data_IF_193072076320
#
_entry.id   IF_193072076320
#
_cell.length_a   1.000
_cell.length_b   1.000
_cell.length_c   1.000
_cell.angle_alpha   90.00
_cell.angle_beta   90.00
_cell.angle_gamma   90.00
#
_symmetry.space_group_name_H-M   'P 1'
#
loop_
_entity.id
_entity.type
_entity.pdbx_description
1 polymer ?
#
# COMPACT_ATOMS: atom_id res chain seq x y z
N UNK A 1 -1.50 -0.14 24.27
CA UNK A 1 -1.96 0.19 22.99
C UNK A 1 -0.60 0.47 21.87
N UNK A 2 0.08 0.30 21.25
CA UNK A 2 1.05 0.31 19.99
C UNK A 2 0.91 1.57 19.31
N UNK A 3 1.74 2.49 19.50
CA UNK A 3 1.73 3.73 18.61
C UNK A 3 2.60 3.35 17.40
N UNK A 4 3.40 2.37 17.38
CA UNK A 4 3.96 2.28 15.88
C UNK A 4 3.47 1.80 14.60
N UNK A 5 3.75 2.98 13.82
CA UNK A 5 3.47 2.44 12.32
C UNK A 5 3.50 1.15 11.67
N UNK A 6 4.36 0.41 11.89
CA UNK A 6 3.94 -0.71 11.09
C UNK A 6 3.25 -1.62 11.42
N UNK A 7 3.15 -1.71 13.20
CA UNK A 7 1.91 -2.18 14.00
C UNK A 7 0.45 -1.96 13.51
N UNK A 8 0.40 -0.60 13.48
CA UNK A 8 -0.87 -0.07 12.60
C UNK A 8 -1.33 -0.22 11.81
N UNK A 9 0.26 0.13 10.77
CA UNK A 9 -0.14 -0.60 9.13
C UNK A 9 -0.89 -2.01 9.14
N UNK A 10 0.07 -2.52 9.85
CA UNK A 10 -0.33 -4.10 9.90
C UNK A 10 -1.68 -4.82 10.04
N UNK A 11 -2.31 -4.02 10.91
CA UNK A 11 -3.49 -4.28 11.37
C UNK A 11 -4.81 -3.77 10.86
N UNK A 12 -4.65 -2.25 10.04
CA UNK A 12 -5.69 -1.46 9.03
C UNK A 12 -5.22 -2.91 7.18
N UNK A 13 -4.18 -3.27 7.07
CA UNK A 13 -4.37 -4.30 6.03
C UNK A 13 -4.97 -5.51 6.38
N UNK A 14 -4.57 -6.35 7.32
CA UNK A 14 -4.94 -6.87 7.92
C UNK A 14 -6.58 -7.45 8.13
N UNK A 15 -7.73 -6.12 8.61
CA UNK A 15 -8.82 -5.64 8.41
C UNK A 15 -9.28 -5.14 7.39
N UNK A 16 -8.85 -5.14 6.42
CA UNK A 16 -8.63 -4.60 5.38
C UNK A 16 -9.80 -2.84 5.54
N UNK A 17 -9.09 -2.92 6.29
CA UNK A 17 -9.85 -1.13 6.77
C UNK A 17 -9.52 0.38 6.51
N UNK A 18 -9.74 0.52 5.53
CA UNK A 18 -9.38 1.70 4.42
C UNK A 18 -10.01 3.05 5.60
N UNK A 19 -11.05 2.68 6.23
CA UNK A 19 -11.43 4.02 7.04
C UNK A 19 -10.28 4.49 7.68
N UNK A 20 -9.89 3.52 8.59
CA UNK A 20 -8.57 3.71 9.95
C UNK A 20 -7.46 4.30 8.88
N UNK A 21 -7.20 4.25 7.62
CA UNK A 21 -6.03 5.06 7.36
C UNK A 21 -6.02 6.33 7.07
N UNK A 22 -7.36 6.59 7.43
CA UNK A 22 -7.48 8.89 8.04
C UNK A 22 -6.64 8.87 9.09
N UNK A 23 -6.31 8.11 10.00
CA UNK A 23 -5.45 8.06 11.23
C UNK A 23 -4.03 8.04 11.75
N UNK A 24 -3.78 6.73 10.05
CA UNK A 24 -2.15 7.30 10.32
C UNK A 24 -1.66 7.73 9.05
N UNK A 25 -2.24 8.38 8.43
CA UNK A 25 -2.12 9.02 6.82
C UNK A 25 -1.38 10.53 7.77
N UNK A 26 -0.59 11.01 7.24
CA UNK A 26 -0.17 12.62 7.65
C UNK A 26 -0.55 13.08 6.12
N UNK A 27 -1.13 14.82 6.13
CA UNK A 27 -1.63 15.69 5.52
C UNK A 27 -1.44 15.86 4.80
N UNK A 28 0.19 15.91 4.66
CA UNK A 28 0.79 15.84 2.75
C UNK A 28 1.31 14.39 2.27
N UNK A 29 1.13 13.40 2.92
CA UNK A 29 1.10 11.79 2.69
C UNK A 29 1.12 11.86 0.81
N UNK A 30 2.53 11.26 0.47
CA UNK A 30 2.49 11.17 -1.13
C UNK A 30 2.58 9.10 -1.29
N UNK A 31 1.55 9.09 -2.52
CA UNK A 31 1.82 7.79 -2.74
C UNK A 31 2.54 7.41 -4.40
N UNK A 32 3.06 6.68 -4.00
CA UNK A 32 4.11 6.63 -5.90
C UNK A 32 3.60 5.23 -6.26
N UNK A 33 3.18 4.84 -7.08
CA UNK A 33 2.58 3.96 -7.82
C UNK A 33 3.80 3.43 -8.73
N UNK A 34 3.63 1.98 -8.66
CA UNK A 34 4.44 0.74 -9.52
C UNK A 34 4.04 1.09 -11.01
N UNK A 35 3.21 1.74 -11.54
CA UNK A 35 3.06 1.90 -12.69
C UNK A 35 2.57 3.37 -13.17
N UNK A 36 2.35 4.09 -12.31
CA UNK A 36 2.42 5.55 -12.59
C UNK A 36 3.53 6.50 -12.09
N UNK A 37 4.47 6.97 -13.26
CA UNK A 37 5.75 7.53 -12.15
C UNK A 37 5.42 8.97 -11.10
N UNK A 38 4.40 9.66 -11.94
CA UNK A 38 4.46 10.56 -11.19
C UNK A 38 3.68 10.30 -9.83
N UNK A 39 4.32 11.05 -8.85
CA UNK A 39 3.97 11.03 -7.44
C UNK A 39 2.08 11.85 -7.24
N UNK A 40 1.57 10.93 -6.22
CA UNK A 40 0.14 11.70 -6.16
C UNK A 40 0.56 11.91 -4.72
N UNK A 41 -0.18 13.47 -5.00
CA UNK A 41 0.31 13.88 -3.50
C UNK A 41 -0.79 14.06 -2.73
N UNK A 42 -0.93 14.23 -1.73
CA UNK A 42 -1.73 14.39 -0.65
C UNK A 42 -2.68 13.34 0.24
N UNK A 43 -2.77 13.18 1.59
CA UNK A 43 -3.73 12.48 1.89
C UNK A 43 -4.50 11.50 1.37
N UNK A 44 -5.65 12.50 0.37
CA UNK A 44 -6.78 12.30 0.12
C UNK A 44 -6.81 10.82 -0.97
N UNK A 45 -5.75 11.28 -1.78
CA UNK A 45 -5.51 10.39 -3.08
C UNK A 45 -4.75 9.21 -2.37
N UNK A 46 -3.60 9.30 -1.35
CA UNK A 46 -3.20 8.47 -1.48
C UNK A 46 -3.59 6.89 -0.19
N UNK A 47 -5.35 8.07 0.36
CA UNK A 47 -5.94 7.16 0.86
C UNK A 47 -6.71 6.06 -0.24
N UNK A 48 -6.82 6.86 -1.11
CA UNK A 48 -7.73 6.13 -2.03
C UNK A 48 -7.27 5.24 -2.97
N UNK A 49 -5.61 5.31 -3.31
CA UNK A 49 -4.80 4.21 -3.53
C UNK A 49 -4.82 3.01 -2.81
N UNK A 50 -4.28 3.45 -1.71
CA UNK A 50 -4.12 2.03 -0.22
C UNK A 50 -5.02 1.23 -0.07
N UNK A 51 -6.54 2.31 -0.15
CA UNK A 51 -7.92 1.73 0.02
C UNK A 51 -8.25 0.66 -1.17
N UNK A 52 -8.04 0.84 -2.71
CA UNK A 52 -7.92 0.48 -3.90
C UNK A 52 -6.93 -1.32 -3.49
N UNK A 53 -5.81 -0.82 -3.00
CA UNK A 53 -4.80 -2.21 -3.16
C UNK A 53 -5.01 -3.30 -2.07
N UNK A 54 -6.36 -2.72 -1.07
CA UNK A 54 -6.90 -3.22 0.13
C UNK A 54 -7.56 -4.22 -0.68
N UNK A 55 -8.47 -3.88 -1.82
CA UNK A 55 -9.27 -4.79 -2.38
C UNK A 55 -8.29 -5.63 -3.74
N UNK A 56 -7.89 -4.87 -3.88
CA UNK A 56 -6.55 -5.80 -5.27
C UNK A 56 -6.10 -6.83 -4.43
N UNK A 57 -5.21 -6.28 -3.83
CA UNK A 57 -3.70 -7.14 -3.25
C UNK A 57 -4.20 -8.71 -1.87
N UNK A 58 -5.47 -7.82 -1.25
CA UNK A 58 -5.32 -8.88 -0.15
C UNK A 58 -6.38 -9.56 0.11
N UNK A 59 -6.11 -11.12 -0.48
CA UNK A 59 -6.98 -12.07 -0.43
C UNK A 59 -6.17 -13.05 0.33
N UNK A 60 -6.42 -14.16 0.41
CA UNK A 60 -6.32 -15.46 1.10
C UNK A 60 -4.54 -15.89 0.87
N UNK A 61 -3.68 -15.53 -0.40
CA UNK A 61 -2.57 -15.52 -0.58
C UNK A 61 -1.38 -14.86 0.07
N UNK A 62 -2.69 -13.54 -0.09
CA UNK A 62 -1.42 -12.38 0.02
C UNK A 62 -0.37 -12.48 1.52
N UNK A 63 0.67 -12.62 1.68
CA UNK A 63 1.37 -12.41 2.97
C UNK A 63 2.72 -11.74 3.03
N UNK A 64 3.23 -11.17 3.87
CA UNK A 64 4.42 -10.44 4.00
C UNK A 64 5.70 -11.34 4.26
N UNK A 65 6.63 -11.47 3.39
CA UNK A 65 7.77 -12.25 3.59
C UNK A 65 8.92 -11.56 4.31
N UNK A 66 9.34 -10.99 4.18
CA UNK A 66 10.06 -9.75 4.63
C UNK A 66 10.11 -8.73 5.57
N UNK A 67 10.65 -8.08 6.67
CA UNK A 67 10.25 -6.77 7.02
C UNK A 67 11.38 -6.16 7.31
N UNK A 68 11.96 -4.99 6.92
CA UNK A 68 12.99 -3.91 7.71
C UNK A 68 12.93 -3.21 7.82
N UNK A 69 13.16 -2.74 8.73
CA UNK A 69 12.58 -1.37 9.49
C UNK A 69 13.63 -0.63 9.86
N UNK A 70 13.37 0.82 9.79
CA UNK A 70 14.71 1.81 10.30
C UNK A 70 13.80 2.32 11.14
N UNK A 71 14.55 3.81 11.20
CA UNK A 71 13.79 4.77 12.22
C UNK A 71 12.68 5.18 12.26
N UNK A 72 12.60 5.35 10.92
CA UNK A 72 11.44 6.34 10.88
C UNK A 72 10.98 5.90 8.87
N UNK A 73 11.37 4.44 8.45
CA UNK A 73 11.07 4.04 6.96
C UNK A 73 10.97 2.47 7.79
N UNK A 74 10.51 1.86 6.87
CA UNK A 74 10.33 0.15 6.73
C UNK A 74 10.12 0.18 5.03
N UNK A 75 10.46 -1.65 4.73
CA UNK A 75 10.70 -2.15 3.67
C UNK A 75 9.61 -3.46 4.09
N UNK A 76 8.67 -3.68 3.45
CA UNK A 76 7.66 -4.79 3.51
C UNK A 76 7.81 -5.59 2.31
N UNK A 77 8.76 -6.61 2.11
CA UNK A 77 8.21 -7.35 0.87
C UNK A 77 7.13 -8.52 1.06
N UNK A 78 6.05 -8.69 0.11
CA UNK A 78 5.02 -9.62 0.26
C UNK A 78 4.79 -10.07 -0.92
N UNK A 79 4.79 -11.33 -1.37
CA UNK A 79 4.00 -12.23 -2.29
C UNK A 79 2.25 -12.44 -2.01
N UNK A 80 1.74 -12.41 -3.84
CA UNK A 80 0.57 -12.99 -3.40
C UNK A 80 0.48 -13.56 -4.73
N UNK A 81 -0.92 -14.00 -4.97
CA UNK A 81 -1.48 -15.03 -6.35
C UNK A 81 -2.62 -14.29 -6.36
N UNK A 82 -2.77 -13.46 -8.01
CA UNK A 82 -4.04 -12.50 -8.26
C UNK A 82 -4.10 -13.38 -9.92
N UNK A 83 -5.28 -14.02 -9.96
CA UNK A 83 -5.90 -14.70 -10.97
C UNK A 83 -4.77 -15.58 -11.54
N UNK A 84 -4.12 -16.47 -10.50
CA UNK A 84 -3.36 -16.99 -11.11
C UNK A 84 -1.74 -16.70 -11.74
N UNK A 85 -1.48 -15.35 -11.38
CA UNK A 85 -0.36 -14.88 -11.66
C UNK A 85 0.29 -14.68 -10.20
N UNK A 86 1.65 -15.04 -10.06
CA UNK A 86 2.24 -14.75 -9.11
C UNK A 86 2.90 -13.26 -8.97
N UNK A 87 2.74 -12.60 -7.94
CA UNK A 87 2.93 -11.45 -7.64
C UNK A 87 4.04 -10.91 -6.57
N UNK A 88 5.09 -10.54 -6.49
CA UNK A 88 5.90 -10.17 -5.82
C UNK A 88 6.06 -8.73 -5.53
N UNK A 89 5.99 -8.00 -4.30
CA UNK A 89 6.18 -6.78 -4.44
C UNK A 89 6.98 -6.39 -3.16
N UNK A 90 7.51 -4.97 -2.88
CA UNK A 90 7.48 -4.35 -1.72
C UNK A 90 6.80 -3.20 -1.73
N UNK A 91 6.59 -2.98 -0.06
CA UNK A 91 5.80 -1.46 0.21
C UNK A 91 6.85 -0.71 0.84
N UNK A 92 7.62 0.18 0.61
CA UNK A 92 8.39 1.24 1.04
C UNK A 92 7.85 2.17 1.73
N UNK A 93 7.88 2.58 3.33
CA UNK A 93 6.96 3.40 3.53
C UNK A 93 7.89 4.29 4.58
N UNK A 94 7.93 5.30 4.84
CA UNK A 94 8.32 6.46 5.65
C UNK A 94 7.30 7.12 6.33
N UNK A 95 7.49 8.06 7.86
CA UNK A 95 6.77 8.52 8.61
C UNK A 95 7.49 9.52 9.37
N UNK A 96 6.37 10.49 9.97
CA UNK A 96 7.22 11.89 10.34
C UNK A 96 7.31 11.53 12.16
N UNK A 97 7.85 12.31 12.77
CA UNK A 97 8.13 12.01 14.32
C UNK A 97 6.97 11.90 15.11
N UNK A 98 5.87 12.24 14.54
CA UNK A 98 4.54 11.73 14.94
C UNK A 98 4.23 10.58 14.56
N UNK A 99 4.37 9.66 13.96
CA UNK A 99 4.32 8.48 13.14
C UNK A 99 3.57 8.12 12.62
N UNK A 100 3.11 9.49 11.92
CA UNK A 100 2.15 9.49 10.49
C UNK A 100 2.91 9.35 9.48
N UNK A 101 2.56 8.52 7.94
CA UNK A 101 3.06 8.02 7.09
C UNK A 101 2.99 9.01 6.33
N UNK A 102 4.29 9.54 5.50
CA UNK A 102 4.09 10.58 4.80
C UNK A 102 4.62 10.47 3.42
N UNK A 103 5.25 8.81 3.47
CA UNK A 103 5.33 8.09 1.83
C UNK A 103 5.28 7.05 1.96
N UNK A 104 4.52 6.55 0.90
CA UNK A 104 4.27 4.97 0.80
C UNK A 104 4.13 4.72 -1.02
N UNK A 105 5.57 4.19 -0.98
CA UNK A 105 6.13 3.46 -2.03
C UNK A 105 5.56 2.23 -2.67
N UNK A 106 5.29 1.68 -3.81
CA UNK A 106 5.04 0.18 -3.99
C UNK A 106 5.95 -0.62 -5.41
N UNK A 107 6.54 -1.13 -5.29
CA UNK A 107 7.46 -1.97 -6.46
C UNK A 107 6.50 -3.37 -6.78
N UNK A 108 6.60 -3.78 -7.75
CA UNK A 108 6.33 -4.97 -8.17
C UNK A 108 7.06 -5.87 -9.20
N UNK A 109 6.90 -7.21 -9.13
CA UNK A 109 7.67 -7.68 -10.12
C UNK A 109 6.97 -9.03 -10.54
N UNK A 110 6.65 -9.70 -11.62
CA UNK A 110 7.33 -9.50 -12.51
C UNK A 110 6.74 -8.43 -13.18
N UNK A 111 7.01 -8.35 -14.97
CA UNK A 111 6.09 -7.44 -15.75
C UNK A 111 4.79 -8.13 -15.69
N UNK A 112 4.42 -9.27 -16.15
CA UNK A 112 2.58 -9.79 -16.06
C UNK A 112 2.53 -9.59 -14.92
N UNK A 113 2.69 -9.43 -13.65
CA UNK A 113 2.30 -9.02 -12.56
C UNK A 113 1.98 -7.60 -12.43
N UNK A 114 3.06 -6.91 -13.38
CA UNK A 114 2.35 -4.81 -12.91
C UNK A 114 1.79 -4.89 -13.74
N UNK A 115 1.39 -5.43 -15.29
CA UNK A 115 0.53 -5.29 -15.96
C UNK A 115 -1.40 -5.61 -15.40
N UNK A 116 -1.07 -7.09 -14.77
CA UNK A 116 -2.69 -7.60 -14.12
C UNK A 116 -2.66 -6.34 -13.01
N UNK A 117 -1.52 -5.99 -12.29
CA UNK A 117 -2.14 -4.58 -11.35
C UNK A 117 -2.91 -3.49 -11.39
N UNK A 118 -2.43 -3.02 -12.69
CA UNK A 118 -2.15 -1.71 -13.51
C UNK A 118 -3.74 -2.08 -14.22
N UNK A 119 -4.43 -2.85 -14.64
CA UNK A 119 -6.23 -3.27 -15.00
C UNK A 119 -6.56 -3.32 -13.84
N UNK A 120 -6.18 -4.13 -12.87
CA UNK A 120 -7.43 -4.26 -11.49
C UNK A 120 -7.12 -3.25 -10.81
N UNK A 121 -5.99 -2.02 -10.40
CA UNK A 121 -6.00 -0.93 -9.72
C UNK A 121 -6.88 -0.18 -10.63
N UNK A 122 -6.81 -0.15 -12.25
CA UNK A 122 -7.64 0.86 -12.77
C UNK A 122 -9.09 0.74 -12.45
N UNK A 123 -9.38 -0.09 -12.60
CA UNK A 123 -10.99 -0.65 -12.55
C UNK A 123 -11.43 -0.22 -11.40
N UNK A 124 -10.47 -0.40 -10.25
CA UNK A 124 -11.35 -0.11 -8.58
C UNK A 124 -10.71 0.86 -8.45
N UNK A 125 -10.17 2.26 -9.04
CA UNK A 125 -9.95 3.58 -8.52
C UNK A 125 -11.45 3.80 -9.98
N UNK A 126 -11.64 3.64 -10.66
CA UNK A 126 -12.64 4.09 -11.70
C UNK A 126 -14.19 3.61 -10.49
N UNK A 127 -14.52 2.83 -10.23
CA UNK A 127 -15.34 2.09 -9.11
C UNK A 127 -15.58 2.97 -8.09
N UNK A 128 -14.32 3.47 -7.31
CA UNK A 128 -14.15 3.68 -6.09
C UNK A 128 -14.33 5.39 -5.96
N UNK A 129 -14.05 6.27 -7.40
CA UNK A 129 -13.69 7.34 -7.63
C UNK A 129 -14.93 8.22 -7.91
N UNK A 130 -16.06 7.30 -7.62
CA UNK A 130 -17.75 8.02 -8.20
C UNK A 130 -17.33 8.97 -6.69
#
# INVERSE_FOLDING_TARGET
MSSDPMELWHELAKERNAKGLDAILADEAVFHSPVVHTPQRGKAITQKYLAAAFQVFFNESFRYVRELKGDRDAVLEFEAVLDGVNVNGVDMIKWDETGKITEFMVMLRPLKAVNLIHQKMAAMLAAGGS
#
